data_IF_879297284115
#
_entry.id   IF_879297284115
#
_cell.length_a   1.000
_cell.length_b   1.000
_cell.length_c   1.000
_cell.angle_alpha   90.00
_cell.angle_beta   90.00
_cell.angle_gamma   90.00
#
_symmetry.space_group_name_H-M   'P 1'
#
loop_
_entity.id
_entity.type
_entity.pdbx_description
1 polymer ?
#
# COMPACT_ATOMS: atom_id res chain seq x y z
N UNK A 1 14.22 30.33 -5.70
CA UNK A 1 14.60 29.65 -4.54
C UNK A 1 14.95 28.51 -4.16
N UNK A 2 15.35 28.06 -3.04
CA UNK A 2 15.86 26.69 -2.47
C UNK A 2 14.98 25.82 -1.99
N UNK A 3 14.22 26.60 -1.44
CA UNK A 3 12.81 25.81 -1.01
C UNK A 3 11.04 26.40 -1.75
N UNK A 4 10.46 25.62 -1.61
CA UNK A 4 9.47 26.06 -2.35
C UNK A 4 8.17 25.30 -2.02
N UNK A 5 7.63 26.17 -1.46
CA UNK A 5 6.06 25.37 -0.80
C UNK A 5 5.16 25.72 -1.66
N UNK A 6 3.92 24.86 -1.53
CA UNK A 6 2.94 24.21 -2.51
C UNK A 6 1.57 23.84 -1.64
N UNK A 7 0.75 24.45 -1.66
CA UNK A 7 -0.55 24.45 -1.26
C UNK A 7 -1.93 23.85 -2.22
N UNK A 8 -1.62 22.19 -2.12
CA UNK A 8 -2.78 21.44 -3.17
C UNK A 8 -2.50 21.98 -4.66
N UNK A 9 -1.06 21.94 -5.10
CA UNK A 9 -0.85 22.10 -6.15
C UNK A 9 -1.28 21.59 -7.76
N UNK A 10 -1.89 20.51 -7.26
CA UNK A 10 -2.75 19.68 -8.65
C UNK A 10 -4.24 19.82 -8.29
N UNK A 11 -5.06 20.67 -6.94
CA UNK A 11 -6.40 20.55 -6.98
C UNK A 11 -6.91 21.00 -8.61
N UNK A 12 -8.14 20.43 -8.76
CA UNK A 12 -8.71 20.95 -10.01
C UNK A 12 -8.23 20.89 -10.83
N UNK A 13 -7.02 20.32 -11.51
CA UNK A 13 -6.00 20.44 -12.59
C UNK A 13 -6.65 18.34 -13.28
N UNK A 14 -6.56 18.53 -14.49
CA UNK A 14 -7.06 17.46 -15.09
C UNK A 14 -5.26 16.24 -15.25
N UNK A 15 -5.93 15.03 -15.71
CA UNK A 15 -4.64 14.08 -15.14
C UNK A 15 -3.53 14.20 -16.32
N UNK A 16 -3.54 14.93 -18.04
CA UNK A 16 -2.69 14.98 -18.28
C UNK A 16 -1.61 15.83 -17.89
N UNK A 17 -2.35 17.45 -17.25
CA UNK A 17 -1.53 18.71 -16.59
C UNK A 17 -0.96 18.43 -14.92
N UNK A 18 -1.60 17.29 -14.26
CA UNK A 18 -1.39 17.07 -13.54
C UNK A 18 0.01 15.61 -13.14
N UNK A 19 0.48 14.91 -13.94
CA UNK A 19 1.52 14.26 -14.13
C UNK A 19 2.45 14.83 -15.42
N UNK A 20 2.22 15.93 -15.66
CA UNK A 20 3.16 16.91 -16.49
C UNK A 20 3.53 18.03 -15.03
N UNK A 21 3.12 18.37 -14.25
CA UNK A 21 3.57 19.24 -13.35
C UNK A 21 4.28 18.14 -12.32
N UNK A 22 3.92 17.02 -12.11
CA UNK A 22 4.69 16.04 -10.99
C UNK A 22 6.53 15.85 -12.28
N UNK A 23 6.06 15.61 -12.93
CA UNK A 23 7.36 15.82 -13.83
C UNK A 23 8.41 16.90 -13.29
N UNK A 24 7.93 18.17 -13.33
CA UNK A 24 8.87 19.57 -13.58
C UNK A 24 8.92 19.57 -11.81
N UNK A 25 8.22 19.19 -10.99
CA UNK A 25 8.56 18.88 -9.50
C UNK A 25 9.57 17.89 -9.20
N UNK A 26 9.85 16.88 -9.93
CA UNK A 26 10.80 15.97 -9.85
C UNK A 26 11.97 16.74 -10.37
N UNK A 27 11.46 17.06 -11.51
CA UNK A 27 12.92 17.98 -12.11
C UNK A 27 13.51 18.15 -11.46
N UNK A 28 12.63 19.76 -10.31
CA UNK A 28 12.91 20.83 -9.82
C UNK A 28 14.24 20.28 -7.96
N UNK A 29 13.24 19.31 -8.27
CA UNK A 29 13.68 18.15 -6.57
C UNK A 29 15.24 17.38 -7.42
N UNK A 30 15.77 17.02 -8.47
CA UNK A 30 16.65 16.73 -8.80
C UNK A 30 18.17 17.79 -9.12
N UNK A 31 17.57 19.33 -9.42
CA UNK A 31 18.26 19.87 -9.20
C UNK A 31 18.51 20.80 -7.80
N UNK A 32 17.97 19.73 -6.26
CA UNK A 32 18.38 20.06 -5.07
C UNK A 32 17.47 21.01 -4.50
N UNK A 33 16.36 21.51 -5.48
CA UNK A 33 15.29 22.37 -4.50
C UNK A 33 14.95 21.23 -3.57
N UNK A 34 14.45 21.94 -2.20
CA UNK A 34 13.53 21.28 -1.23
C UNK A 34 12.19 21.94 -1.53
N UNK A 35 11.40 20.36 -1.93
CA UNK A 35 9.86 20.90 -2.00
C UNK A 35 8.70 20.53 -0.91
N UNK A 36 8.26 21.31 -0.21
CA UNK A 36 7.14 20.97 0.87
C UNK A 36 5.70 21.20 -0.19
N UNK A 37 4.91 20.17 -0.13
CA UNK A 37 3.52 20.21 -0.47
C UNK A 37 2.25 19.53 0.18
N UNK A 38 1.20 20.51 0.45
CA UNK A 38 -0.33 19.90 1.13
C UNK A 38 -1.05 19.11 -0.07
N UNK A 39 -1.12 17.93 0.23
CA UNK A 39 -2.73 17.30 -1.11
C UNK A 39 -3.13 16.65 -0.24
N UNK A 40 -4.22 15.72 -0.54
CA UNK A 40 -5.24 15.24 -0.20
C UNK A 40 -5.44 14.12 -1.56
N UNK A 41 -4.82 14.45 -2.25
CA UNK A 41 -4.64 13.17 -3.32
C UNK A 41 -3.39 12.36 -3.10
N UNK A 42 -3.53 10.93 -2.24
CA UNK A 42 -2.48 10.06 -1.74
C UNK A 42 -1.14 9.80 -2.74
N UNK A 43 -1.88 9.44 -4.04
CA UNK A 43 -1.16 8.98 -5.48
C UNK A 43 0.07 10.27 -5.64
N UNK A 44 -0.26 11.33 -5.41
CA UNK A 44 0.54 12.56 -5.74
C UNK A 44 2.11 12.66 -4.18
N UNK A 45 1.45 12.38 -3.10
CA UNK A 45 1.84 12.04 -1.77
C UNK A 45 2.85 10.87 -1.92
N UNK A 46 2.45 9.99 -2.63
CA UNK A 46 3.38 8.57 -2.89
C UNK A 46 4.36 8.93 -4.24
N UNK A 47 3.74 9.48 -5.38
CA UNK A 47 4.90 10.03 -6.56
C UNK A 47 5.88 10.55 -5.90
N UNK A 48 5.51 11.67 -5.51
CA UNK A 48 6.51 13.04 -5.29
C UNK A 48 7.38 13.01 -3.87
N UNK A 49 7.08 12.58 -2.87
CA UNK A 49 7.16 12.75 -1.48
C UNK A 49 7.83 11.64 -1.17
N UNK A 50 9.73 11.65 -0.57
CA UNK A 50 10.21 11.47 0.05
C UNK A 50 9.98 10.88 1.53
N UNK A 51 9.01 11.75 1.90
CA UNK A 51 8.67 11.87 3.41
C UNK A 51 7.36 12.65 3.71
N UNK A 52 6.57 11.59 4.16
CA UNK A 52 4.97 12.31 4.14
C UNK A 52 4.60 12.36 5.96
N UNK A 53 3.24 13.40 6.21
CA UNK A 53 3.51 13.19 7.26
C UNK A 53 1.70 13.45 7.14
N UNK A 54 1.05 12.29 7.62
CA UNK A 54 -0.57 12.47 7.74
C UNK A 54 -0.83 13.13 9.04
N UNK A 55 -1.92 14.31 8.65
CA UNK A 55 -2.76 15.53 9.44
C UNK A 55 -3.80 15.34 9.39
N UNK A 56 -4.47 14.68 10.87
CA UNK A 56 -5.97 15.23 11.15
C UNK A 56 -6.44 16.30 11.83
N UNK A 57 -7.20 16.37 12.03
CA UNK A 57 -7.82 17.50 13.13
C UNK A 57 -6.22 18.52 13.97
N UNK A 58 -5.24 19.04 12.58
CA UNK A 58 -4.95 19.88 13.30
C UNK A 58 -3.27 19.32 13.76
N UNK A 59 -3.57 18.04 13.89
CA UNK A 59 -2.28 17.03 14.64
C UNK A 59 -1.42 15.89 13.62
N UNK A 60 -0.18 15.74 13.54
CA UNK A 60 0.32 15.10 12.74
C UNK A 60 -0.30 13.74 13.34
N UNK A 61 -0.70 12.65 12.78
CA UNK A 61 -0.68 11.14 13.31
C UNK A 61 0.29 10.24 13.20
N UNK A 62 1.11 10.80 12.27
CA UNK A 62 2.33 9.66 11.60
C UNK A 62 3.16 10.50 10.36
N UNK A 63 4.51 10.21 10.60
CA UNK A 63 5.44 10.66 9.40
C UNK A 63 6.50 9.36 9.57
N UNK A 64 6.90 9.37 8.22
CA UNK A 64 7.84 8.46 7.47
C UNK A 64 7.28 8.48 6.00
N UNK A 65 8.52 7.67 5.21
CA UNK A 65 8.43 7.72 3.75
C UNK A 65 7.18 6.98 3.21
N UNK A 66 6.73 6.72 2.02
CA UNK A 66 5.69 6.00 1.68
C UNK A 66 5.84 4.31 2.45
N UNK A 67 6.85 3.93 1.94
CA UNK A 67 7.38 2.97 2.24
C UNK A 67 7.14 2.28 3.61
N UNK A 68 7.70 3.16 4.60
CA UNK A 68 7.58 2.62 5.60
C UNK A 68 5.98 2.86 6.46
N UNK A 69 5.55 4.09 6.22
CA UNK A 69 4.36 3.81 6.56
C UNK A 69 3.51 2.63 5.84
N UNK A 70 3.55 2.40 4.88
CA UNK A 70 2.69 1.31 4.14
C UNK A 70 3.13 -0.01 4.81
N UNK A 71 4.71 -0.22 5.23
CA UNK A 71 4.95 -1.46 6.03
C UNK A 71 4.86 -1.49 7.90
N UNK A 72 4.57 -0.54 8.12
CA UNK A 72 4.18 -0.56 9.75
C UNK A 72 2.86 -0.67 10.11
N UNK A 73 1.65 0.17 8.93
CA UNK A 73 0.36 0.22 9.59
C UNK A 73 -0.43 -0.64 8.25
N UNK A 74 0.31 -0.84 7.15
CA UNK A 74 -0.90 -1.45 6.21
C UNK A 74 -1.36 -2.86 6.36
N UNK A 75 -2.09 -3.72 6.04
CA UNK A 75 -2.66 -5.06 5.94
C UNK A 75 -3.05 -4.95 4.89
N UNK A 76 -1.10 -6.03 4.42
CA UNK A 76 -0.95 -6.71 3.22
C UNK A 76 -1.74 -8.06 3.10
N UNK A 77 -1.68 -8.01 2.45
CA UNK A 77 -2.73 -9.82 2.31
C UNK A 77 -2.06 -10.02 0.97
N UNK A 78 -2.55 -11.84 1.06
CA UNK A 78 -2.01 -12.64 -0.18
C UNK A 78 -3.44 -13.59 -0.10
N UNK A 79 -4.06 -13.60 -1.38
CA UNK A 79 -5.19 -14.48 -1.40
C UNK A 79 -4.80 -15.60 -2.59
N UNK A 80 -5.13 -16.80 -2.23
CA UNK A 80 -4.95 -17.66 -3.38
C UNK A 80 -6.02 -18.79 -3.10
N UNK A 81 -6.74 -18.66 -4.48
CA UNK A 81 -7.50 -19.56 -5.15
C UNK A 81 -7.22 -20.92 -5.47
N UNK A 82 -7.65 -21.73 -4.92
CA UNK A 82 -7.05 -23.20 -5.05
C UNK A 82 -8.41 -24.40 -5.52
N UNK A 83 -8.00 -25.14 -6.23
CA UNK A 83 -8.99 -26.10 -6.70
C UNK A 83 -9.70 -26.76 -5.23
N UNK A 84 -10.76 -27.97 -5.61
CA UNK A 84 -11.24 -28.66 -5.20
C UNK A 84 -10.33 -28.82 -3.38
N UNK A 85 -10.84 -28.21 -2.15
CA UNK A 85 -10.49 -27.96 -1.28
C UNK A 85 -11.00 -29.13 -0.53
N UNK A 86 -10.54 -30.40 0.20
CA UNK A 86 -11.20 -31.38 1.03
C UNK A 86 -10.20 -31.22 2.34
N UNK A 87 -9.13 -30.22 2.74
CA UNK A 87 -8.15 -30.41 3.24
C UNK A 87 -7.98 -29.97 4.58
N UNK A 88 -7.15 -30.37 5.67
CA UNK A 88 -7.12 -29.44 6.70
C UNK A 88 -5.88 -28.54 6.70
N UNK A 89 -6.19 -27.02 6.12
CA UNK A 89 -5.11 -26.54 6.22
C UNK A 89 -3.97 -26.00 7.44
N UNK A 90 -4.56 -25.97 8.77
CA UNK A 90 -3.54 -25.97 10.07
C UNK A 90 -2.66 -26.77 10.46
N UNK A 91 -2.79 -27.90 9.69
CA UNK A 91 -1.63 -29.07 9.30
C UNK A 91 -0.28 -28.42 9.23
N UNK A 92 -0.30 -27.49 8.51
CA UNK A 92 1.09 -27.03 7.81
C UNK A 92 0.67 -25.78 7.08
N UNK A 93 -0.29 -24.89 7.50
CA UNK A 93 -0.28 -23.29 7.68
C UNK A 93 -0.58 -22.71 8.95
N UNK A 94 -0.02 -23.28 10.32
CA UNK A 94 -0.15 -22.59 11.25
C UNK A 94 0.83 -21.83 11.75
N UNK A 95 1.66 -21.63 10.99
CA UNK A 95 2.64 -20.35 10.87
C UNK A 95 1.87 -19.03 10.57
N UNK A 96 0.62 -18.84 9.80
CA UNK A 96 -0.21 -17.84 8.98
C UNK A 96 -1.39 -17.71 9.53
N UNK A 97 -1.91 -16.45 9.77
CA UNK A 97 -3.03 -16.13 10.30
C UNK A 97 -4.14 -16.05 8.81
N UNK A 98 -4.76 -16.99 8.42
CA UNK A 98 -5.42 -17.21 7.31
C UNK A 98 -7.37 -17.22 7.37
N UNK A 99 -7.58 -17.17 6.75
CA UNK A 99 -9.17 -17.42 6.52
C UNK A 99 -9.46 -18.07 5.33
N UNK A 100 -10.48 -19.14 5.44
CA UNK A 100 -10.74 -20.02 3.92
C UNK A 100 -12.30 -19.68 3.96
N UNK A 101 -12.77 -19.04 2.55
CA UNK A 101 -14.20 -19.08 1.82
C UNK A 101 -13.58 -19.51 0.54
N UNK A 102 -14.86 -19.55 -0.15
CA UNK A 102 -15.87 -20.07 -1.78
C UNK A 102 -14.35 -20.69 -2.43
N UNK A 103 -13.63 -21.56 -2.07
CA UNK A 103 -12.21 -21.84 -2.58
C UNK A 103 -10.65 -21.13 -2.34
N UNK A 104 -10.91 -20.02 -1.73
CA UNK A 104 -10.17 -19.11 -1.41
C UNK A 104 -9.66 -18.98 -0.16
N UNK A 105 -8.24 -18.78 0.31
CA UNK A 105 -7.48 -18.58 1.29
C UNK A 105 -6.89 -17.31 1.33
N UNK A 106 -7.13 -16.49 2.13
CA UNK A 106 -6.89 -15.22 2.24
C UNK A 106 -5.63 -15.30 3.71
N UNK A 107 -4.92 -14.69 3.19
CA UNK A 107 -3.84 -14.52 4.59
C UNK A 107 -3.36 -13.21 4.94
N UNK A 108 -2.99 -12.99 6.23
CA UNK A 108 -2.93 -11.73 6.48
C UNK A 108 -1.52 -11.45 6.95
N UNK A 109 -0.61 -11.06 5.98
CA UNK A 109 0.77 -11.52 5.94
C UNK A 109 1.37 -9.73 5.72
N UNK A 110 2.34 -9.41 6.88
CA UNK A 110 3.74 -8.23 6.92
C UNK A 110 4.40 -7.84 5.50
N UNK A 111 4.61 -8.93 5.29
CA UNK A 111 5.79 -9.15 3.58
C UNK A 111 5.46 -10.15 2.78
N UNK A 112 4.12 -9.58 2.06
CA UNK A 112 3.92 -10.68 0.73
C UNK A 112 5.03 -11.36 -0.14
N UNK A 113 5.84 -10.31 -0.35
CA UNK A 113 6.77 -11.07 -1.33
C UNK A 113 7.80 -11.97 -0.65
N UNK A 114 7.87 -11.94 1.13
CA UNK A 114 8.66 -13.16 1.93
C UNK A 114 7.72 -14.15 2.07
N UNK A 115 6.36 -13.69 2.43
CA UNK A 115 5.66 -15.02 2.62
C UNK A 115 5.33 -15.71 1.42
N UNK A 116 4.91 -15.19 0.08
CA UNK A 116 4.14 -15.90 -0.76
C UNK A 116 4.65 -17.41 -1.27
N UNK A 117 6.54 -17.34 -1.48
CA UNK A 117 7.09 -18.24 -2.09
C UNK A 117 6.80 -19.68 -0.92
N UNK A 118 6.45 -19.60 0.40
CA UNK A 118 7.18 -20.11 1.55
C UNK A 118 5.38 -20.87 1.59
N UNK A 119 4.59 -19.80 1.78
CA UNK A 119 2.68 -20.59 1.28
C UNK A 119 2.15 -21.47 -0.14
N UNK A 120 3.09 -20.71 -1.16
CA UNK A 120 3.01 -21.64 -2.35
C UNK A 120 3.69 -23.01 -2.52
N UNK A 121 5.05 -23.04 -1.55
CA UNK A 121 5.21 -24.35 -1.28
C UNK A 121 4.96 -25.17 -0.27
N UNK A 122 4.35 -24.64 1.15
CA UNK A 122 3.69 -25.61 1.28
C UNK A 122 2.28 -26.09 0.85
N UNK A 123 1.35 -25.52 0.16
CA UNK A 123 0.17 -26.04 -0.50
C UNK A 123 0.43 -26.73 -1.53
N UNK A 124 1.62 -26.77 -2.34
CA UNK A 124 2.48 -27.44 -3.62
C UNK A 124 2.49 -28.86 -2.86
N UNK A 125 3.25 -28.49 -1.58
CA UNK A 125 3.54 -30.18 -1.25
C UNK A 125 2.48 -31.18 -0.30
N UNK A 126 1.41 -30.80 -0.03
CA UNK A 126 0.44 -31.25 -0.09
C UNK A 126 -0.46 -31.18 -0.78
N UNK A 127 -0.02 -31.04 -2.01
CA UNK A 127 -1.00 -31.62 -3.33
C UNK A 127 -2.24 -30.46 -3.38
N UNK A 128 -2.04 -29.40 -2.86
CA UNK A 128 -2.98 -28.58 -3.19
C UNK A 128 -3.09 -27.95 -4.68
N UNK A 129 -4.17 -27.95 -5.53
CA UNK A 129 -3.93 -27.20 -6.74
C UNK A 129 -3.76 -25.57 -7.03
N UNK A 130 -3.19 -24.77 -6.82
CA UNK A 130 -3.08 -23.25 -7.09
C UNK A 130 -4.02 -22.78 -8.58
N UNK A 131 -4.79 -22.19 -8.23
CA UNK A 131 -5.39 -21.62 -9.39
C UNK A 131 -4.75 -20.13 -9.71
N UNK A 132 -4.74 -18.92 -9.16
CA UNK A 132 -4.52 -18.25 -9.00
C UNK A 132 -3.65 -17.66 -7.61
N UNK A 133 -2.97 -16.31 -7.52
CA UNK A 133 -2.45 -16.10 -6.33
C UNK A 133 -2.59 -14.61 -7.16
N UNK A 134 -2.91 -13.79 -6.01
CA UNK A 134 -2.95 -12.53 -6.17
C UNK A 134 -2.72 -11.62 -4.63
N UNK A 135 -1.70 -10.87 -4.64
CA UNK A 135 -1.11 -10.20 -3.76
C UNK A 135 -1.57 -8.77 -3.32
N UNK A 136 -1.84 -8.44 -2.20
CA UNK A 136 -2.67 -6.64 -1.97
C UNK A 136 -1.47 -6.35 -0.98
N UNK A 137 -0.98 -5.55 -1.80
CA UNK A 137 -0.07 -4.69 -1.08
C UNK A 137 -1.14 -3.66 -0.16
N UNK A 138 -0.55 -3.24 1.31
CA UNK A 138 -1.10 -2.28 1.43
C UNK A 138 -1.03 -0.78 0.89
N UNK A 139 -1.73 -0.16 0.39
CA UNK A 139 -1.86 1.28 0.12
C UNK A 139 -1.31 2.29 1.33
N UNK A 140 -0.95 3.44 0.73
CA UNK A 140 -1.41 4.53 1.51
C UNK A 140 -1.98 5.34 1.80
N UNK A 141 -3.06 4.88 1.23
CA UNK A 141 -4.76 4.99 1.15
C UNK A 141 -5.28 4.47 2.58
N UNK A 142 -4.76 2.70 2.43
CA UNK A 142 -5.30 2.20 3.71
C UNK A 142 -4.77 2.71 4.82
N UNK A 143 -4.00 2.75 4.96
CA UNK A 143 -2.95 3.20 6.15
C UNK A 143 -3.47 4.91 6.63
N UNK A 144 -4.18 5.82 5.63
CA UNK A 144 -5.06 6.70 5.74
C UNK A 144 -6.24 6.80 6.28
N UNK A 145 -6.75 5.70 5.67
CA UNK A 145 -8.39 5.48 6.70
C UNK A 145 -8.16 4.64 7.55
N UNK A 146 -7.17 3.92 7.80
CA UNK A 146 -6.62 2.95 9.48
C UNK A 146 -6.66 4.41 10.68
N UNK A 147 -5.88 5.04 9.93
CA UNK A 147 -5.15 6.22 11.11
C UNK A 147 -6.38 7.22 11.39
N UNK A 148 -7.42 7.63 10.38
CA UNK A 148 -8.53 9.28 10.34
C UNK A 148 -10.04 8.08 10.71
N UNK A 149 -9.65 7.13 10.71
CA UNK A 149 -11.31 6.59 10.57
C UNK A 149 -12.81 7.04 9.25
N UNK A 150 -11.73 8.08 8.17
CA UNK A 150 -12.35 8.43 7.22
C UNK A 150 -12.25 8.06 6.34
N UNK A 151 -13.61 7.69 5.46
CA UNK A 151 -12.84 8.07 4.11
C UNK A 151 -12.37 9.19 3.19
N UNK A 152 -11.63 8.93 2.02
CA UNK A 152 -10.78 10.20 1.09
C UNK A 152 -12.64 10.73 0.54
N UNK A 153 -13.07 11.71 0.72
CA UNK A 153 -14.03 12.53 0.27
C UNK A 153 -13.37 12.65 -0.99
N UNK A 154 -14.38 12.28 -2.55
CA UNK A 154 -13.83 12.64 -3.95
C UNK A 154 -14.67 13.60 -4.44
#
# INVERSE_FOLDING_TARGET
PDIIILDEPTAGVDVELRRSLWKYLNELHSEGKTILLTTHYIEEAEQLCENIAIIDEGKILKRGSPKELTQELGSSGITIKIGDARNKFDSFLSDYSYTFSDNRLHFSVKNPDVAMPDIIQKLSKNNIKIQSVESNSSSLEDVFLDLTGKGIDE
#
